data_IF_335821512242
#
_entry.id   IF_335821512242
#
_cell.length_a   1.000
_cell.length_b   1.000
_cell.length_c   1.000
_cell.angle_alpha   90.00
_cell.angle_beta   90.00
_cell.angle_gamma   90.00
#
_symmetry.space_group_name_H-M   'P 1'
#
loop_
_entity.id
_entity.type
_entity.pdbx_description
1 polymer ?
#
# COMPACT_ATOMS: atom_id res chain seq x y z
N UNK A 1 13.37 -2.70 -17.50
CA UNK A 1 11.91 -1.79 -17.29
C UNK A 1 11.37 -1.78 -15.74
N UNK A 2 11.16 -0.93 -15.25
CA UNK A 2 10.56 -0.17 -13.81
C UNK A 2 9.14 -0.95 -13.49
N UNK A 3 9.10 -2.06 -12.10
CA UNK A 3 8.67 -3.24 -11.84
C UNK A 3 7.35 -1.85 -11.88
N UNK A 4 5.83 -2.16 -12.14
CA UNK A 4 4.44 -1.47 -12.29
C UNK A 4 4.07 -0.83 -10.81
N UNK A 5 4.62 -1.72 -9.87
CA UNK A 5 4.26 -1.27 -8.35
C UNK A 5 5.21 -0.41 -8.06
N UNK A 6 6.06 -0.32 -8.24
CA UNK A 6 7.26 1.25 -8.25
C UNK A 6 7.16 2.91 -8.51
N UNK A 7 6.30 2.50 -10.38
CA UNK A 7 5.87 3.27 -11.00
C UNK A 7 4.49 3.89 -9.97
N UNK A 8 3.54 3.19 -9.89
CA UNK A 8 2.59 3.34 -8.95
C UNK A 8 2.85 3.98 -7.49
N UNK A 9 3.63 3.58 -6.74
CA UNK A 9 4.37 4.40 -5.28
C UNK A 9 5.07 5.64 -5.69
N UNK A 10 5.77 5.70 -7.08
CA UNK A 10 6.35 6.83 -7.30
C UNK A 10 5.35 8.26 -7.82
N UNK A 11 3.67 7.58 -8.32
CA UNK A 11 2.82 8.65 -8.83
C UNK A 11 1.76 9.02 -7.44
N UNK A 12 1.59 8.03 -6.38
CA UNK A 12 1.68 8.12 -4.68
C UNK A 12 2.34 9.26 -4.34
N UNK A 13 3.53 9.26 -4.70
CA UNK A 13 4.33 10.19 -3.90
C UNK A 13 3.95 11.77 -4.49
N UNK A 14 4.29 11.49 -5.81
CA UNK A 14 4.63 12.92 -6.96
C UNK A 14 3.10 13.58 -6.73
N UNK A 15 1.57 12.66 -6.49
CA UNK A 15 0.57 13.56 -6.06
C UNK A 15 0.10 13.78 -5.00
N UNK A 16 0.80 14.06 -3.78
CA UNK A 16 0.70 14.18 -2.72
C UNK A 16 0.53 15.36 -2.07
N UNK A 17 -0.75 15.66 -1.49
CA UNK A 17 -1.01 17.21 -1.04
C UNK A 17 -0.03 18.22 -0.62
N UNK A 18 0.29 19.45 -0.32
CA UNK A 18 1.09 19.99 0.79
C UNK A 18 1.32 19.83 1.99
N UNK A 19 -0.13 19.80 2.55
CA UNK A 19 -0.77 19.93 3.91
C UNK A 19 -0.46 18.25 4.36
N UNK A 20 -0.03 17.42 3.23
CA UNK A 20 0.19 15.90 3.76
C UNK A 20 1.73 15.66 3.67
N UNK A 21 1.92 14.80 5.02
CA UNK A 21 3.58 14.42 5.18
C UNK A 21 3.80 13.30 4.31
N UNK A 22 4.29 12.65 3.66
CA UNK A 22 3.97 11.39 2.87
C UNK A 22 5.47 10.55 3.39
N UNK A 23 5.52 9.28 4.16
CA UNK A 23 6.81 8.87 4.67
C UNK A 23 7.08 7.18 3.80
N UNK A 24 7.38 7.05 3.25
CA UNK A 24 7.97 5.52 2.68
C UNK A 24 8.54 4.84 3.60
N UNK A 25 7.92 3.83 3.93
CA UNK A 25 8.89 2.33 4.76
C UNK A 25 9.43 2.14 3.63
N UNK A 26 10.95 1.86 4.46
CA UNK A 26 11.66 1.38 3.11
C UNK A 26 11.47 -0.44 3.58
N UNK A 27 11.84 -0.94 2.50
CA UNK A 27 11.41 -2.45 2.34
C UNK A 27 12.34 -2.92 3.55
N UNK A 28 12.52 -3.95 3.87
CA UNK A 28 12.84 -4.78 4.95
C UNK A 28 14.49 -5.26 3.99
N UNK A 29 15.73 -5.10 4.90
CA UNK A 29 16.97 -5.76 4.32
C UNK A 29 16.60 -7.24 3.51
N UNK A 30 16.75 -7.33 2.41
CA UNK A 30 17.10 -9.13 1.86
C UNK A 30 18.34 -9.44 2.38
N UNK A 31 18.02 -9.88 3.16
CA UNK A 31 19.58 -11.00 4.21
C UNK A 31 19.83 -12.04 2.65
N UNK A 32 21.06 -11.57 2.11
CA UNK A 32 21.58 -12.78 1.08
C UNK A 32 22.13 -14.19 1.69
N UNK A 33 21.83 -13.90 2.91
CA UNK A 33 22.40 -14.89 4.19
C UNK A 33 21.28 -15.79 4.38
N UNK A 34 20.99 -17.03 4.12
CA UNK A 34 20.19 -17.69 4.31
C UNK A 34 20.82 -18.48 5.60
N UNK A 35 21.06 -17.45 6.52
CA UNK A 35 21.33 -17.67 8.14
C UNK A 35 19.76 -18.04 8.85
N UNK A 36 19.35 -18.92 9.62
CA UNK A 36 18.91 -18.89 10.51
C UNK A 36 18.72 -18.26 11.51
N UNK A 37 19.45 -16.74 11.40
CA UNK A 37 19.22 -15.80 12.65
C UNK A 37 18.98 -14.77 11.87
N UNK A 38 18.11 -14.75 10.85
CA UNK A 38 16.98 -13.13 10.18
C UNK A 38 16.00 -13.39 11.45
N UNK A 39 15.85 -13.83 12.51
CA UNK A 39 14.68 -13.41 13.19
C UNK A 39 14.19 -11.94 13.63
N UNK A 40 14.53 -10.98 12.85
CA UNK A 40 14.26 -9.88 13.14
C UNK A 40 14.01 -8.96 11.94
N UNK A 41 13.73 -9.55 10.88
CA UNK A 41 12.99 -8.88 9.65
C UNK A 41 11.33 -8.56 10.19
N UNK A 42 11.40 -7.26 10.89
CA UNK A 42 10.27 -6.50 10.89
C UNK A 42 9.50 -6.62 9.28
N UNK A 43 8.57 -7.28 9.27
CA UNK A 43 7.47 -7.05 8.20
C UNK A 43 7.07 -5.63 8.78
N UNK A 44 7.14 -4.17 7.58
CA UNK A 44 6.63 -2.94 7.35
C UNK A 44 4.69 -3.44 7.56
N UNK A 45 4.02 -2.95 8.45
CA UNK A 45 2.87 -2.54 8.63
C UNK A 45 2.34 -2.55 6.97
N UNK A 46 2.81 -1.53 6.57
CA UNK A 46 2.15 -0.80 5.27
C UNK A 46 3.68 -0.16 4.30
N UNK A 47 3.31 -0.10 3.30
CA UNK A 47 4.26 0.92 2.31
C UNK A 47 4.38 2.24 3.13
N UNK A 48 3.26 3.23 2.83
CA UNK A 48 3.30 4.58 3.48
C UNK A 48 2.63 4.91 4.51
N UNK A 49 3.39 5.59 5.21
CA UNK A 49 2.60 6.75 6.30
C UNK A 49 2.24 7.94 6.01
N UNK A 50 1.02 8.02 6.22
CA UNK A 50 0.46 9.54 5.61
C UNK A 50 0.02 10.48 6.77
N UNK A 51 0.79 11.63 7.20
CA UNK A 51 -0.17 12.57 8.63
C UNK A 51 -0.70 13.61 7.77
N UNK A 52 -2.13 13.75 7.65
CA UNK A 52 -2.90 15.06 6.76
C UNK A 52 -3.02 16.19 7.92
N UNK A 53 -2.62 17.03 7.86
CA UNK A 53 -2.53 18.03 8.67
C UNK A 53 -3.54 19.11 8.83
N UNK A 54 -4.58 18.47 7.82
CA UNK A 54 -6.10 19.60 7.71
C UNK A 54 -6.87 18.47 8.54
N UNK A 55 -6.99 17.15 8.50
CA UNK A 55 -7.68 16.32 9.65
C UNK A 55 -7.00 16.00 10.48
N UNK A 56 -5.80 16.14 10.60
CA UNK A 56 -5.05 15.96 11.97
C UNK A 56 -4.86 13.92 11.91
N UNK A 57 -5.12 13.34 10.87
CA UNK A 57 -5.30 11.81 10.90
C UNK A 57 -4.07 11.27 10.29
N UNK A 58 -3.69 10.00 11.29
CA UNK A 58 -2.17 9.39 10.28
C UNK A 58 -3.17 8.13 9.41
N UNK A 59 -2.24 8.58 8.32
CA UNK A 59 -3.33 7.11 7.53
C UNK A 59 -1.77 5.63 7.13
N UNK A 60 -2.24 4.87 7.14
CA UNK A 60 -1.43 3.69 6.80
C UNK A 60 -1.63 3.04 5.39
N UNK A 61 -1.09 3.21 4.50
CA UNK A 61 -1.53 3.48 3.31
C UNK A 61 -1.27 1.78 2.39
N UNK A 62 -1.43 0.93 2.22
CA UNK A 62 -1.03 -0.26 1.30
C UNK A 62 -1.12 0.21 0.41
N UNK A 63 -0.29 -0.07 -1.13
CA UNK A 63 -0.48 0.32 -2.47
C UNK A 63 -0.51 -0.68 -3.15
N UNK A 64 -1.43 -0.99 -3.94
CA UNK A 64 -1.40 -2.27 -4.61
C UNK A 64 -2.05 -1.63 -6.14
N UNK A 65 -1.27 -2.79 -7.26
CA UNK A 65 -1.05 -2.55 -8.18
C UNK A 65 -1.66 -3.57 -9.28
N UNK A 66 -2.90 -3.94 -10.29
CA UNK A 66 -3.27 -4.93 -10.83
C UNK A 66 -3.66 -4.30 -12.50
N UNK A 67 -3.21 -5.88 -13.20
CA UNK A 67 -4.49 -5.57 -14.67
C UNK A 67 -5.12 -6.01 -14.67
N UNK A 68 -5.46 -7.07 -13.74
CA UNK A 68 -7.11 -7.40 -13.07
C UNK A 68 -8.20 -6.49 -13.23
N UNK A 69 -9.57 -6.99 -12.94
CA UNK A 69 -10.55 -6.34 -13.13
C UNK A 69 -11.20 -6.42 -11.41
N UNK A 70 -10.38 -7.18 -10.51
CA UNK A 70 -11.06 -7.98 -9.81
C UNK A 70 -9.51 -8.23 -8.43
N UNK A 71 -10.09 -7.66 -7.14
CA UNK A 71 -9.45 -8.04 -6.16
C UNK A 71 -9.50 -9.56 -5.62
N UNK A 72 -7.93 -10.25 -5.05
CA UNK A 72 -8.22 -11.24 -4.06
C UNK A 72 -7.29 -10.66 -2.77
N UNK A 73 -8.46 -11.52 -1.68
CA UNK A 73 -7.67 -11.16 -0.42
C UNK A 73 -7.45 -12.61 0.27
N UNK A 74 -7.10 -12.78 1.06
CA UNK A 74 -6.41 -14.31 1.45
C UNK A 74 -7.16 -14.03 2.92
N UNK A 75 -8.34 -15.18 3.20
CA UNK A 75 -8.96 -15.07 4.70
C UNK A 75 -8.13 -15.03 5.69
N UNK A 76 -8.68 -14.33 6.73
CA UNK A 76 -8.17 -13.85 8.25
C UNK A 76 -8.75 -14.79 8.69
N UNK A 77 -9.49 -15.46 8.40
CA UNK A 77 -10.02 -16.81 9.46
C UNK A 77 -9.36 -18.36 9.01
N UNK A 78 -8.36 -18.37 8.07
CA UNK A 78 -8.36 -19.44 7.07
C UNK A 78 -6.84 -19.56 6.87
N UNK A 79 -6.46 -20.58 7.20
CA UNK A 79 -4.81 -20.54 6.30
C UNK A 79 -5.60 -21.65 5.08
N UNK A 80 -4.77 -20.71 3.79
CA UNK A 80 -5.02 -21.03 2.59
C UNK A 80 -3.75 -21.50 2.13
N UNK A 81 -3.45 -22.78 1.39
CA UNK A 81 -2.15 -22.99 0.79
C UNK A 81 -1.83 -22.08 -0.41
N UNK A 82 -2.91 -21.27 -0.92
CA UNK A 82 -2.15 -20.32 -2.22
C UNK A 82 -2.21 -18.99 -1.87
N UNK A 83 -1.38 -18.52 -2.66
CA UNK A 83 -1.11 -16.84 -2.50
C UNK A 83 -2.47 -16.41 -3.29
N UNK A 84 -2.84 -15.12 -2.56
CA UNK A 84 -3.88 -14.00 -3.22
C UNK A 84 -3.05 -12.81 -3.25
N UNK A 85 -3.82 -12.06 -3.71
CA UNK A 85 -3.04 -10.58 -4.51
C UNK A 85 -2.89 -9.86 -3.15
N UNK A 86 -3.73 -9.99 -2.04
CA UNK A 86 -3.59 -9.23 -0.53
C UNK A 86 -3.09 -10.21 0.30
N UNK A 87 -1.78 -11.00 0.73
CA UNK A 87 -1.78 -11.21 1.96
C UNK A 87 -2.38 -11.02 3.03
N UNK A 88 -2.76 -12.28 4.32
CA UNK A 88 -3.03 -12.17 5.86
C UNK A 88 -2.76 -11.11 6.31
N UNK A 89 -0.88 -11.28 6.49
CA UNK A 89 -0.81 -9.98 7.21
C UNK A 89 -0.89 -8.93 7.10
N UNK A 90 -0.91 -8.83 5.73
CA UNK A 90 -1.20 -7.01 5.47
C UNK A 90 -2.63 -6.46 5.93
N UNK A 91 -3.56 -7.41 5.77
CA UNK A 91 -5.12 -6.78 6.08
C UNK A 91 -4.92 -7.23 7.58
N UNK A 92 -4.22 -8.19 8.40
CA UNK A 92 -4.05 -7.95 9.85
C UNK A 92 -3.70 -6.59 10.66
N UNK A 93 -2.49 -6.58 9.73
CA UNK A 93 -1.73 -5.39 10.05
C UNK A 93 -2.59 -4.00 10.04
N UNK A 94 -3.33 -3.62 8.45
CA UNK A 94 -3.94 -2.69 8.78
C UNK A 94 -5.29 -2.30 9.64
N UNK A 95 -5.89 -3.99 10.15
CA UNK A 95 -6.58 -3.72 11.18
C UNK A 95 -6.14 -3.24 12.17
N UNK A 96 -5.21 -3.73 12.67
CA UNK A 96 -4.68 -3.03 14.53
C UNK A 96 -4.11 -2.10 13.83
N UNK A 97 -3.49 -1.19 13.27
CA UNK A 97 -3.56 -0.07 13.29
C UNK A 97 -5.10 0.67 13.07
N UNK A 98 -5.75 0.51 12.26
CA UNK A 98 -7.04 1.18 12.35
C UNK A 98 -8.19 1.39 13.85
N UNK A 99 -7.15 0.41 14.33
CA UNK A 99 -8.26 0.22 15.99
C UNK A 99 -7.44 1.80 16.94
N UNK A 100 -6.32 2.00 16.36
CA UNK A 100 -6.60 3.50 17.15
C UNK A 100 -7.33 4.40 16.62
N UNK A 101 -7.38 5.22 17.24
CA UNK A 101 -7.98 6.63 17.54
C UNK A 101 -7.06 7.88 16.81
N UNK A 102 -8.02 8.38 15.53
CA UNK A 102 -7.01 9.33 14.69
C UNK A 102 -6.07 8.37 13.77
N UNK A 103 -5.89 7.22 13.45
CA UNK A 103 -5.86 6.24 12.36
C UNK A 103 -6.67 5.84 11.61
N UNK A 104 -6.53 6.29 10.13
CA UNK A 104 -7.37 5.47 9.14
C UNK A 104 -5.88 4.48 8.46
N UNK A 105 -6.45 3.22 7.95
CA UNK A 105 -5.79 2.53 7.99
C UNK A 105 -6.34 1.52 6.36
N UNK A 106 -5.53 1.37 5.64
CA UNK A 106 -6.12 0.91 4.46
C UNK A 106 -5.14 0.71 3.23
N UNK A 107 -6.10 0.11 2.28
CA UNK A 107 -5.64 -0.22 0.30
C UNK A 107 -5.66 1.25 -0.49
N UNK A 108 -5.24 1.20 -1.17
CA UNK A 108 -4.56 2.01 -2.15
C UNK A 108 -4.31 0.99 -3.49
N UNK A 109 -5.37 1.35 -4.38
CA UNK A 109 -5.39 0.47 -5.30
C UNK A 109 -5.37 1.26 -6.83
N UNK A 110 -4.61 0.87 -7.49
CA UNK A 110 -4.11 0.88 -9.15
C UNK A 110 -4.67 0.09 -10.06
N UNK A 111 -5.68 0.14 -10.57
CA UNK A 111 -6.37 -0.76 -11.92
C UNK A 111 -5.60 -0.60 -13.25
N UNK A 112 -4.68 -1.03 -13.85
CA UNK A 112 -4.00 -0.88 -14.96
C UNK A 112 -4.94 -1.14 -16.33
N UNK A 113 -5.98 -1.89 -15.80
CA UNK A 113 -6.83 -2.20 -17.45
C UNK A 113 -7.48 -0.96 -18.02
N UNK A 114 -7.12 -0.06 -17.97
CA UNK A 114 -7.59 1.69 -18.17
C UNK A 114 -5.78 2.09 -18.86
N UNK A 115 -5.11 1.56 -18.43
CA UNK A 115 -3.62 1.86 -18.82
C UNK A 115 -3.91 2.59 -20.54
N UNK A 116 -4.27 1.97 -21.42
CA UNK A 116 -4.35 1.97 -22.93
C UNK A 116 -5.49 3.60 -23.02
N UNK A 117 -6.23 3.48 -22.45
CA UNK A 117 -6.85 4.75 -22.62
C UNK A 117 -6.98 6.16 -22.37
N UNK A 118 -7.00 6.89 -22.99
CA UNK A 118 -6.58 8.67 -22.82
C UNK A 118 -7.15 8.77 -21.52
N UNK A 119 -8.26 8.31 -21.07
CA UNK A 119 -9.07 8.24 -19.71
C UNK A 119 -7.95 8.22 -18.51
N UNK A 120 -6.59 7.13 -18.67
CA UNK A 120 -5.99 7.16 -17.59
C UNK A 120 -5.03 8.13 -17.21
N UNK A 121 -4.23 8.78 -18.16
CA UNK A 121 -3.18 9.97 -17.86
C UNK A 121 -4.61 11.23 -16.99
N UNK A 122 -5.14 11.42 -17.39
CA UNK A 122 -6.41 12.37 -16.52
C UNK A 122 -6.34 11.81 -15.30
N UNK A 123 -6.80 10.14 -15.12
CA UNK A 123 -7.24 9.99 -13.27
C UNK A 123 -5.87 9.93 -13.11
N UNK A 124 -4.71 9.88 -12.89
CA UNK A 124 -3.70 10.11 -12.72
C UNK A 124 -3.66 11.10 -11.98
N UNK A 125 -3.80 12.44 -12.28
CA UNK A 125 -3.53 13.88 -11.89
C UNK A 125 -4.89 13.89 -10.49
N UNK A 126 -5.87 13.06 -10.44
CA UNK A 126 -6.86 13.10 -10.04
C UNK A 126 -6.60 12.20 -8.70
N UNK A 127 -5.82 11.67 -8.11
CA UNK A 127 -5.95 10.87 -6.63
C UNK A 127 -6.34 12.11 -5.56
N UNK A 128 -7.25 11.54 -5.54
CA UNK A 128 -8.40 12.08 -4.36
C UNK A 128 -7.57 11.69 -3.06
N UNK A 129 -6.84 13.00 -2.64
CA UNK A 129 -6.24 12.56 -0.86
C UNK A 129 -7.54 13.43 0.10
N UNK A 130 -9.01 13.05 -0.12
CA UNK A 130 -9.97 13.15 0.57
C UNK A 130 -10.34 12.19 1.44
N UNK A 131 -10.58 12.23 2.89
CA UNK A 131 -10.94 10.72 3.13
C UNK A 131 -12.16 11.33 3.56
#
# INVERSE_FOLDING_TARGET
MKNKGKIFEDDVRSSVPSHCLLIRLPDPPQSFVKSKSTRFSHKNPCDYICYNSEDKRFWCIECKTTASKSISFESIYEDVDYEKMIHKHQTISLLKFSEYEGVVAGFLFNFRHFEDSDKYNENISKISWKG
#
